data_IF_982063378853
#
_entry.id   IF_982063378853
#
_cell.length_a   1.000
_cell.length_b   1.000
_cell.length_c   1.000
_cell.angle_alpha   90.00
_cell.angle_beta   90.00
_cell.angle_gamma   90.00
#
_symmetry.space_group_name_H-M   'P 1'
#
loop_
_entity.id
_entity.type
_entity.pdbx_description
1 polymer ?
#
# COMPACT_ATOMS: atom_id res chain seq x y z
N UNK A 1 16.98 0.67 -7.75
CA UNK A 1 16.38 -0.72 -7.68
C UNK A 1 15.74 -1.05 -9.39
N UNK A 2 16.33 -2.13 -9.71
CA UNK A 2 15.39 -2.80 -10.80
C UNK A 2 14.35 -2.98 -10.16
N UNK A 3 13.12 -2.27 -10.40
CA UNK A 3 11.79 -1.95 -9.89
C UNK A 3 11.27 -4.18 -10.12
N UNK A 4 11.48 -4.49 -11.66
CA UNK A 4 11.10 -5.67 -11.65
C UNK A 4 11.90 -6.81 -10.60
N UNK A 5 12.49 -6.51 -9.54
CA UNK A 5 12.84 -7.87 -8.49
C UNK A 5 12.10 -8.22 -7.55
N UNK A 6 11.32 -6.64 -7.31
CA UNK A 6 10.45 -6.72 -6.00
C UNK A 6 8.96 -7.26 -5.90
N UNK A 7 8.38 -7.36 -7.27
CA UNK A 7 6.89 -7.80 -7.63
C UNK A 7 7.58 -9.41 -7.46
N UNK A 8 8.42 -9.97 -7.37
CA UNK A 8 8.82 -11.72 -6.71
C UNK A 8 8.77 -11.83 -5.09
N UNK A 9 9.25 -10.60 -4.59
CA UNK A 9 9.40 -10.22 -3.22
C UNK A 9 8.15 -10.04 -2.66
N UNK A 10 7.32 -9.35 -2.93
CA UNK A 10 6.03 -8.41 -2.44
C UNK A 10 4.77 -9.50 -2.78
N UNK A 11 3.84 -9.68 -2.16
CA UNK A 11 2.47 -9.93 -2.36
C UNK A 11 2.08 -9.61 -3.75
N UNK A 12 1.29 -10.59 -4.38
CA UNK A 12 0.58 -10.48 -5.79
C UNK A 12 -0.17 -9.28 -5.92
N UNK A 13 -0.41 -8.23 -5.93
CA UNK A 13 -1.14 -7.63 -6.70
C UNK A 13 -0.98 -6.57 -6.06
N UNK A 14 0.37 -6.46 -5.23
CA UNK A 14 0.65 -5.42 -3.86
C UNK A 14 0.75 -4.04 -5.02
N UNK A 15 1.76 -4.21 -5.71
CA UNK A 15 2.19 -3.19 -6.67
C UNK A 15 0.92 -2.57 -7.77
N UNK A 16 -0.46 -2.96 -7.62
CA UNK A 16 -0.80 -2.58 -8.73
C UNK A 16 -1.67 -1.64 -7.76
N UNK A 17 -1.51 -0.70 -6.39
CA UNK A 17 -1.65 0.00 -5.53
C UNK A 17 -0.73 0.73 -5.25
N UNK A 18 0.41 0.47 -5.27
CA UNK A 18 1.36 0.87 -4.06
C UNK A 18 3.03 0.74 -5.40
N UNK A 19 3.55 2.02 -5.62
CA UNK A 19 5.29 2.28 -6.12
C UNK A 19 5.82 1.62 -4.87
N UNK A 20 7.21 0.98 -5.18
CA UNK A 20 7.66 0.80 -4.23
C UNK A 20 9.27 2.28 -4.60
N UNK A 21 9.00 2.88 -3.27
CA UNK A 21 10.38 3.98 -3.90
C UNK A 21 11.54 3.94 -2.93
N UNK A 22 11.56 3.05 -1.99
CA UNK A 22 12.90 2.96 -1.45
C UNK A 22 12.83 1.05 -0.74
N UNK A 23 14.36 0.94 -0.60
CA UNK A 23 14.35 -0.31 0.16
C UNK A 23 15.72 -0.06 0.66
N UNK A 24 15.95 -0.31 2.17
CA UNK A 24 17.25 -0.66 2.77
C UNK A 24 17.15 -2.14 3.22
N UNK A 25 18.22 -2.54 3.21
CA UNK A 25 19.07 -3.50 4.23
C UNK A 25 19.74 -3.17 5.54
N UNK A 26 19.14 -3.90 6.61
CA UNK A 26 20.17 -3.50 7.85
C UNK A 26 20.16 -4.54 8.54
N UNK A 27 21.02 -5.29 8.82
CA UNK A 27 21.42 -6.46 9.35
C UNK A 27 20.39 -7.53 9.12
N UNK A 28 19.73 -8.07 9.80
CA UNK A 28 18.92 -8.98 9.88
C UNK A 28 17.22 -8.61 9.36
N UNK A 29 17.79 -7.24 8.96
CA UNK A 29 16.28 -6.54 8.60
C UNK A 29 16.39 -6.05 6.79
N UNK A 30 15.03 -6.21 6.73
CA UNK A 30 14.45 -6.06 4.65
C UNK A 30 13.60 -4.79 4.64
N UNK A 31 13.59 -3.51 4.94
CA UNK A 31 13.17 -2.46 4.46
C UNK A 31 12.42 -2.48 3.41
N UNK A 32 11.15 -1.92 2.63
CA UNK A 32 10.89 -1.67 2.11
C UNK A 32 9.47 -0.51 1.91
N UNK A 33 10.09 0.75 1.26
CA UNK A 33 9.00 1.70 1.20
C UNK A 33 7.94 1.80 0.11
N UNK A 34 6.62 1.61 0.71
CA UNK A 34 5.59 1.63 -0.26
C UNK A 34 4.95 3.04 -0.21
N UNK A 35 4.64 3.56 -1.48
CA UNK A 35 3.83 5.14 -1.35
C UNK A 35 2.53 4.46 -2.22
N UNK A 36 1.29 4.67 -2.18
CA UNK A 36 0.29 4.73 -2.46
C UNK A 36 -0.04 5.21 -3.71
N UNK A 37 -0.02 4.96 -5.13
CA UNK A 37 -0.03 5.68 -6.58
C UNK A 37 -1.34 6.76 -6.28
N UNK A 38 -1.12 7.62 -7.05
CA UNK A 38 -2.20 8.64 -7.08
C UNK A 38 -3.11 8.05 -7.71
N UNK A 39 -3.88 7.09 -7.54
CA UNK A 39 -5.27 6.87 -8.40
C UNK A 39 -6.34 6.49 -7.61
N UNK A 40 -7.45 7.30 -7.68
CA UNK A 40 -8.33 7.25 -7.06
C UNK A 40 -9.42 5.84 -6.77
N UNK A 41 -9.77 6.47 -5.60
CA UNK A 41 -10.63 5.26 -5.34
C UNK A 41 -11.88 4.67 -6.12
N UNK A 42 -12.15 3.53 -6.79
CA UNK A 42 -13.57 3.68 -8.11
C UNK A 42 -14.77 4.46 -7.57
N UNK A 43 -14.92 4.00 -6.34
CA UNK A 43 -15.96 4.46 -6.04
C UNK A 43 -16.19 6.82 -5.73
N UNK A 44 -14.81 6.81 -6.17
CA UNK A 44 -14.92 8.42 -5.97
C UNK A 44 -13.88 8.49 -7.57
N UNK A 45 -13.93 7.75 -8.82
CA UNK A 45 -13.34 8.19 -9.68
C UNK A 45 -13.81 9.44 -10.50
N UNK A 46 -15.12 9.59 -10.53
CA UNK A 46 -16.03 10.59 -11.02
C UNK A 46 -15.96 11.70 -10.43
N UNK A 47 -15.21 11.96 -9.07
CA UNK A 47 -15.73 13.09 -8.70
C UNK A 47 -14.37 13.91 -8.42
N UNK A 48 -14.68 15.56 -8.56
CA UNK A 48 -13.51 16.69 -8.39
C UNK A 48 -12.18 16.26 -7.37
N UNK A 49 -11.47 15.81 -7.40
CA UNK A 49 -10.62 15.44 -6.19
C UNK A 49 -8.73 16.22 -6.51
N UNK A 50 -8.81 16.66 -5.46
CA UNK A 50 -7.02 16.60 -4.95
C UNK A 50 -6.45 16.13 -4.28
N UNK A 51 -5.43 15.57 -4.27
CA UNK A 51 -3.97 14.91 -4.09
C UNK A 51 -3.57 15.59 -2.43
N UNK A 52 -3.80 15.69 -1.70
CA UNK A 52 -3.58 16.08 -0.26
C UNK A 52 -2.39 15.29 0.64
N UNK A 53 -1.84 14.74 0.02
CA UNK A 53 -0.28 14.04 0.31
C UNK A 53 -0.65 12.62 1.41
N UNK A 54 0.00 11.93 2.01
CA UNK A 54 -0.19 11.08 2.40
C UNK A 54 -0.92 11.01 4.41
N UNK A 55 -1.53 10.20 4.60
CA UNK A 55 -1.12 9.61 5.95
C UNK A 55 -0.24 9.44 6.90
N UNK A 56 -0.16 9.38 8.20
CA UNK A 56 0.95 8.39 8.85
C UNK A 56 1.55 7.33 8.30
N UNK A 57 2.78 7.41 8.12
CA UNK A 57 3.52 6.22 7.79
C UNK A 57 2.90 4.18 8.85
N UNK A 58 2.67 3.74 7.89
CA UNK A 58 2.59 2.29 9.06
C UNK A 58 3.50 1.60 8.32
N UNK A 59 4.14 0.62 9.51
CA UNK A 59 5.04 -0.67 9.17
C UNK A 59 4.57 -1.67 9.53
N UNK A 60 4.23 -2.54 8.61
CA UNK A 60 3.68 -4.18 8.49
C UNK A 60 4.85 -5.11 8.65
N UNK A 61 4.65 -6.04 9.20
CA UNK A 61 5.98 -7.32 9.11
C UNK A 61 5.30 -7.90 7.97
N UNK A 62 6.23 -9.28 7.09
CA UNK A 62 6.07 -9.47 5.91
C UNK A 62 7.04 -10.97 6.47
N UNK A 63 6.67 -12.07 5.58
CA UNK A 63 7.39 -13.09 5.71
C UNK A 63 8.54 -12.68 5.36
N UNK A 64 9.67 -13.49 6.35
CA UNK A 64 10.79 -13.19 6.49
C UNK A 64 11.85 -13.79 4.66
N UNK A 65 12.60 -13.19 4.21
CA UNK A 65 12.85 -13.44 3.15
C UNK A 65 14.79 -13.85 3.56
N UNK A 66 14.69 -15.32 3.75
CA UNK A 66 16.40 -15.96 4.31
C UNK A 66 16.73 -15.55 5.69
N UNK A 67 15.74 -15.77 5.94
CA UNK A 67 16.43 -15.63 7.90
C UNK A 67 16.14 -14.28 8.06
N UNK A 68 16.08 -13.19 7.45
CA UNK A 68 15.98 -11.79 7.68
C UNK A 68 14.09 -11.13 7.74
N UNK A 69 14.06 -10.55 8.86
CA UNK A 69 12.98 -10.02 9.15
C UNK A 69 12.60 -8.93 7.72
N UNK A 70 11.25 -8.82 6.94
CA UNK A 70 10.79 -8.21 6.38
C UNK A 70 9.83 -7.09 6.32
N UNK A 71 10.26 -5.85 6.26
CA UNK A 71 9.68 -4.93 6.99
C UNK A 71 8.90 -3.80 5.93
N UNK A 72 7.01 -3.95 6.04
CA UNK A 72 6.77 -2.98 4.78
C UNK A 72 6.55 -1.37 5.60
N UNK A 73 6.93 -0.68 4.75
CA UNK A 73 6.85 0.75 5.52
C UNK A 73 5.93 1.56 4.47
N UNK A 74 4.65 1.59 4.81
CA UNK A 74 3.42 2.03 4.24
C UNK A 74 2.93 3.01 3.84
N UNK A 75 2.87 4.42 3.15
CA UNK A 75 2.17 5.23 2.88
C UNK A 75 1.17 5.40 2.13
N UNK A 76 -0.35 5.42 2.36
CA UNK A 76 -1.30 5.16 2.19
C UNK A 76 -1.87 7.42 2.17
N UNK A 77 -2.05 7.11 0.53
CA UNK A 77 -2.69 8.35 0.28
C UNK A 77 -3.99 9.14 0.50
N UNK A 78 -4.31 10.56 0.81
CA UNK A 78 -5.51 10.85 0.99
C UNK A 78 -5.55 11.72 0.06
N UNK A 79 -6.97 12.25 -0.18
CA UNK A 79 -7.58 12.77 -0.93
C UNK A 79 -8.09 13.70 -0.29
N UNK A 80 -8.72 15.34 -1.12
CA UNK A 80 -9.85 16.04 -0.97
C UNK A 80 -10.65 16.42 -1.71
N UNK A 81 -11.98 15.76 -1.76
CA UNK A 81 -12.90 16.22 -2.73
C UNK A 81 -13.28 17.66 -2.67
N UNK A 82 -12.85 17.83 -3.89
CA UNK A 82 -13.36 19.65 -3.89
C UNK A 82 -14.75 20.30 -3.78
N UNK A 83 -16.12 19.40 -4.21
CA UNK A 83 -16.88 20.16 -3.72
C UNK A 83 -17.32 20.13 -2.28
N UNK A 84 -17.56 18.58 -1.80
CA UNK A 84 -17.55 18.68 -0.35
C UNK A 84 -16.42 18.94 0.85
N UNK A 85 -15.26 19.60 0.26
CA UNK A 85 -14.13 19.77 0.98
C UNK A 85 -13.38 18.64 2.20
N UNK A 86 -14.15 17.18 2.02
CA UNK A 86 -14.26 16.11 2.62
C UNK A 86 -12.80 15.49 2.38
N UNK A 87 -12.36 15.02 3.23
CA UNK A 87 -10.88 14.06 2.79
C UNK A 87 -11.49 12.49 2.88
N UNK A 88 -11.32 12.25 1.68
CA UNK A 88 -11.11 10.66 1.13
C UNK A 88 -9.82 9.64 1.40
N UNK A 89 -10.15 8.39 1.90
CA UNK A 89 -8.75 7.70 1.40
C UNK A 89 -9.82 6.25 1.19
N UNK A 90 -8.68 5.48 0.80
CA UNK A 90 -8.72 4.22 -0.22
C UNK A 90 -9.59 3.23 1.26
N UNK A 91 -10.47 2.68 1.35
CA UNK A 91 -11.08 1.77 1.87
C UNK A 91 -10.55 0.21 1.40
N UNK A 92 -9.51 -0.20 2.32
CA UNK A 92 -8.84 -1.95 1.82
C UNK A 92 -9.80 -2.70 1.80
N UNK A 93 -10.83 -2.61 2.87
CA UNK A 93 -11.85 -3.18 2.65
C UNK A 93 -12.52 -3.91 1.50
N UNK A 94 -12.88 -2.88 0.98
CA UNK A 94 -13.59 -3.30 -0.29
C UNK A 94 -12.47 -3.51 -0.93
N UNK A 95 -11.76 -3.25 -1.13
CA UNK A 95 -10.66 -4.10 -2.22
C UNK A 95 -10.23 -5.20 -1.84
N UNK A 96 -10.20 -5.77 -0.62
CA UNK A 96 -10.28 -7.47 -0.14
C UNK A 96 -11.49 -7.86 -0.60
N UNK A 97 -12.57 -7.55 -0.56
CA UNK A 97 -13.86 -8.30 -0.95
C UNK A 97 -14.09 -8.24 -2.77
N UNK A 98 -13.26 -7.35 -3.79
CA UNK A 98 -13.38 -7.21 -4.93
C UNK A 98 -12.55 -7.82 -5.50
N UNK A 99 -11.11 -8.49 -5.30
CA UNK A 99 -10.21 -8.81 -5.98
C UNK A 99 -10.32 -10.22 -5.53
N UNK A 100 -10.16 -11.47 -6.31
CA UNK A 100 -9.13 -12.52 -6.16
C UNK A 100 -8.13 -12.80 -5.81
N UNK A 101 -7.85 -12.27 -4.48
CA UNK A 101 -6.83 -12.46 -3.74
C UNK A 101 -5.96 -13.88 -3.22
N UNK A 102 -4.79 -13.73 -3.76
CA UNK A 102 -3.93 -14.50 -2.59
C UNK A 102 -3.89 -14.37 -1.23
N UNK A 103 -3.96 -15.59 -0.34
CA UNK A 103 -4.40 -15.36 0.76
C UNK A 103 -3.05 -14.87 1.82
N UNK A 104 -2.37 -14.42 1.41
CA UNK A 104 -0.85 -13.78 1.78
C UNK A 104 -1.68 -11.83 1.18
N UNK A 105 -1.81 -11.69 0.27
CA UNK A 105 -2.18 -10.45 -0.08
C UNK A 105 -3.45 -9.52 1.02
N UNK A 106 -4.54 -10.92 0.90
CA UNK A 106 -5.50 -10.47 2.23
C UNK A 106 -5.09 -10.73 3.65
N UNK A 107 -3.99 -11.16 4.05
CA UNK A 107 -3.76 -10.94 5.32
C UNK A 107 -3.08 -9.60 5.58
N UNK A 108 -2.36 -9.16 4.05
CA UNK A 108 -1.83 -7.69 4.26
C UNK A 108 -2.48 -7.06 4.12
N UNK A 109 -3.38 -6.37 3.49
CA UNK A 109 -5.19 -5.64 3.10
C UNK A 109 -5.39 -5.60 4.82
N UNK A 110 -5.29 -6.88 5.19
CA UNK A 110 -6.11 -6.66 6.89
C UNK A 110 -5.16 -6.31 7.67
N UNK A 111 -3.92 -6.46 7.57
CA UNK A 111 -3.24 -5.74 8.44
C UNK A 111 -2.75 -4.20 8.60
N UNK A 112 -3.14 -3.55 7.22
CA UNK A 112 -3.41 -1.93 7.09
C UNK A 112 -4.91 -1.32 7.10
N UNK A 113 -5.64 -2.09 6.90
CA UNK A 113 -6.72 -2.05 7.41
C UNK A 113 -7.31 -1.82 8.40
N UNK A 114 -6.20 -1.98 9.40
CA UNK A 114 -6.26 -1.72 11.22
C UNK A 114 -5.92 -0.32 11.71
N UNK A 115 -5.17 0.19 10.73
CA UNK A 115 -4.64 1.32 10.84
C UNK A 115 -5.37 3.01 9.90
#
# INVERSE_FOLDING_TARGET
MHLNLAQYLLPEGILEYFDVVSSKSESDKIHFYLEEKNILPVEYEQLPAKSKGFIPEITVEDFPLRGKTVLLHIKRRRWTLLESHQIIKRDWNLVAQGTRMTSEFAAFLKDISRY
#
